data_IF_134042164535
#
_entry.id   IF_134042164535
#
_cell.length_a   1.000
_cell.length_b   1.000
_cell.length_c   1.000
_cell.angle_alpha   90.00
_cell.angle_beta   90.00
_cell.angle_gamma   90.00
#
_symmetry.space_group_name_H-M   'P 1'
#
loop_
_entity.id
_entity.type
_entity.pdbx_description
1 polymer ?
#
# COMPACT_ATOMS: atom_id res chain seq x y z
N UNK A 1 -3.76 0.44 -44.42
CA UNK A 1 -3.39 -0.30 -42.89
C UNK A 1 -4.31 0.86 -42.22
N UNK A 2 -5.49 0.45 -41.33
CA UNK A 2 -6.43 1.73 -40.48
C UNK A 2 -5.26 1.60 -39.27
N UNK A 3 -5.31 2.74 -38.65
CA UNK A 3 -4.57 2.14 -37.15
C UNK A 3 -6.03 1.99 -36.07
N UNK A 4 -5.58 0.97 -34.96
CA UNK A 4 -6.68 0.76 -34.28
C UNK A 4 -7.32 1.26 -33.30
N UNK A 5 -8.49 1.93 -33.11
CA UNK A 5 -9.09 2.84 -32.40
C UNK A 5 -8.42 2.85 -31.33
N UNK A 6 -7.34 3.57 -30.93
CA UNK A 6 -7.42 4.06 -29.16
C UNK A 6 -8.55 4.58 -28.34
N UNK A 7 -8.55 2.87 -27.18
CA UNK A 7 -9.26 2.90 -26.87
C UNK A 7 -9.52 4.16 -25.97
N UNK A 8 -10.78 4.66 -25.63
CA UNK A 8 -11.49 6.15 -24.79
C UNK A 8 -10.71 5.46 -23.42
N UNK A 9 -10.07 6.14 -22.76
CA UNK A 9 -9.90 5.70 -21.52
C UNK A 9 -11.06 5.64 -20.50
N UNK A 10 -11.13 4.58 -19.94
CA UNK A 10 -11.93 4.54 -19.01
C UNK A 10 -12.01 5.99 -18.17
N UNK A 11 -13.59 5.94 -17.95
CA UNK A 11 -14.06 6.93 -16.67
C UNK A 11 -13.22 6.77 -15.67
N UNK A 12 -12.60 7.46 -15.03
CA UNK A 12 -11.64 7.72 -13.47
C UNK A 12 -12.80 7.73 -12.40
N UNK A 13 -13.05 7.01 -11.88
CA UNK A 13 -14.10 7.62 -10.42
C UNK A 13 -13.47 7.43 -9.21
N UNK A 14 -14.19 8.42 -8.63
CA UNK A 14 -13.52 8.97 -7.15
C UNK A 14 -14.65 8.88 -5.96
N UNK A 15 -14.93 8.18 -5.34
CA UNK A 15 -15.74 8.62 -4.37
C UNK A 15 -14.87 9.42 -3.02
N UNK A 16 -15.90 10.75 -3.26
CA UNK A 16 -15.30 11.72 -1.94
C UNK A 16 -15.72 11.18 -0.40
N UNK A 17 -15.06 11.01 0.29
CA UNK A 17 -16.05 10.89 1.69
C UNK A 17 -15.28 12.22 2.59
N UNK A 18 -16.24 12.75 3.64
CA UNK A 18 -15.92 13.34 4.67
C UNK A 18 -15.99 12.97 6.22
N UNK A 19 -14.84 12.62 6.40
CA UNK A 19 -14.89 12.43 7.83
C UNK A 19 -15.00 13.42 9.04
N UNK A 20 -15.95 13.64 9.68
CA UNK A 20 -15.97 14.61 10.81
C UNK A 20 -16.46 14.11 11.93
N UNK A 21 -16.01 13.10 12.23
CA UNK A 21 -16.89 11.92 13.63
C UNK A 21 -16.04 12.69 14.72
N UNK A 22 -14.64 13.05 14.51
CA UNK A 22 -14.55 14.16 15.83
C UNK A 22 -14.78 15.61 16.02
N UNK A 23 -15.95 15.80 15.41
CA UNK A 23 -16.50 17.43 15.05
C UNK A 23 -17.71 17.60 15.76
N UNK A 24 -18.38 16.26 16.38
CA UNK A 24 -19.64 15.83 16.74
C UNK A 24 -20.80 16.80 16.11
N UNK A 25 -21.64 17.63 16.56
CA UNK A 25 -22.70 18.02 16.45
C UNK A 25 -22.03 19.77 15.33
N UNK A 26 -20.72 20.22 15.20
CA UNK A 26 -20.07 21.09 14.41
C UNK A 26 -20.12 20.60 13.16
N UNK A 27 -19.93 19.13 12.85
CA UNK A 27 -19.97 18.91 11.75
C UNK A 27 -21.25 19.27 10.87
N UNK A 28 -22.16 19.53 11.21
CA UNK A 28 -23.67 19.79 10.62
C UNK A 28 -23.19 20.48 9.55
N UNK A 29 -23.39 20.32 8.43
CA UNK A 29 -23.55 21.10 7.53
C UNK A 29 -21.61 21.16 6.35
N UNK A 30 -21.05 21.28 7.21
CA UNK A 30 -19.97 21.27 7.09
C UNK A 30 -18.98 19.90 5.91
N UNK A 31 -19.83 18.92 6.37
CA UNK A 31 -18.91 18.12 4.84
C UNK A 31 -20.18 18.50 3.77
N UNK A 32 -21.59 18.61 3.94
CA UNK A 32 -21.92 19.06 2.57
C UNK A 32 -21.26 20.29 1.98
N UNK A 33 -20.90 21.45 2.38
CA UNK A 33 -19.95 22.65 2.15
C UNK A 33 -18.92 22.03 1.95
N UNK A 34 -17.70 21.00 2.27
CA UNK A 34 -16.77 20.55 1.77
C UNK A 34 -16.73 19.71 0.35
N UNK A 35 -18.29 18.44 0.35
CA UNK A 35 -18.80 18.43 -0.92
C UNK A 35 -18.84 19.49 -2.32
N UNK A 36 -19.64 20.33 -1.61
CA UNK A 36 -19.93 21.08 -2.50
C UNK A 36 -18.81 21.77 -2.77
N UNK A 37 -17.82 22.54 -2.29
CA UNK A 37 -16.83 22.93 -2.81
C UNK A 37 -15.67 22.34 -3.53
N UNK A 38 -14.96 20.90 -3.08
CA UNK A 38 -14.16 20.12 -3.51
C UNK A 38 -14.86 19.54 -4.77
N UNK A 39 -15.89 18.74 -4.82
CA UNK A 39 -16.84 17.98 -5.66
C UNK A 39 -16.81 18.42 -7.13
N UNK A 40 -17.21 19.78 -7.46
CA UNK A 40 -16.77 20.67 -8.57
C UNK A 40 -15.62 20.85 -9.04
N UNK A 41 -14.52 20.80 -8.54
CA UNK A 41 -13.52 21.09 -8.95
C UNK A 41 -12.54 19.25 -9.29
N UNK A 42 -12.70 18.25 -8.86
CA UNK A 42 -12.45 17.21 -8.67
C UNK A 42 -12.99 16.88 -10.15
N UNK A 43 -14.11 17.44 -10.06
CA UNK A 43 -14.81 16.85 -11.70
C UNK A 43 -14.58 17.28 -12.89
N UNK A 44 -14.00 18.94 -12.57
CA UNK A 44 -13.51 19.89 -13.68
C UNK A 44 -12.08 19.20 -13.92
N UNK A 45 -11.38 18.47 -12.87
CA UNK A 45 -10.21 17.68 -13.33
C UNK A 45 -10.45 16.13 -13.72
N UNK A 46 -11.32 15.46 -15.33
CA UNK A 46 -11.36 14.90 -15.57
C UNK A 46 -12.25 13.38 -14.81
N UNK A 47 -12.76 13.61 -13.63
CA UNK A 47 -13.25 12.64 -12.37
C UNK A 47 -14.43 12.69 -12.28
N UNK A 48 -14.54 11.21 -12.15
CA UNK A 48 -16.25 10.89 -12.27
C UNK A 48 -16.44 10.67 -10.99
N UNK A 49 -17.33 11.40 -10.07
CA UNK A 49 -17.45 11.14 -8.73
C UNK A 49 -18.94 10.44 -8.46
N UNK A 50 -18.35 9.28 -7.83
CA UNK A 50 -19.12 8.27 -7.44
C UNK A 50 -20.54 8.13 -6.44
N UNK A 51 -21.32 8.00 -6.17
CA UNK A 51 -21.94 8.49 -4.86
C UNK A 51 -21.73 6.68 -3.80
N UNK A 52 -22.39 6.77 -2.61
CA UNK A 52 -22.04 6.24 -1.59
C UNK A 52 -22.71 4.45 -2.38
N UNK A 53 -21.98 3.73 -1.70
CA UNK A 53 -22.01 2.59 -2.24
C UNK A 53 -21.84 1.79 -4.01
N UNK A 54 -21.54 2.89 -4.69
CA UNK A 54 -20.98 2.45 -5.99
C UNK A 54 -19.44 2.35 -5.95
N UNK A 55 -18.77 1.05 -6.92
CA UNK A 55 -17.77 1.26 -7.11
C UNK A 55 -17.12 2.33 -7.40
N UNK A 56 -15.58 2.71 -6.58
CA UNK A 56 -15.35 3.79 -6.87
C UNK A 56 -13.34 3.81 -7.15
N UNK A 57 -12.63 3.76 -8.08
CA UNK A 57 -11.59 3.14 -7.85
C UNK A 57 -10.83 3.31 -7.14
N UNK A 58 -11.09 4.52 -6.59
CA UNK A 58 -10.58 5.25 -4.83
C UNK A 58 -11.02 5.84 -4.72
N UNK A 59 -11.24 6.32 -2.99
CA UNK A 59 -11.81 7.52 -2.19
C UNK A 59 -10.87 7.92 -1.75
N UNK A 60 -11.36 9.18 -2.14
CA UNK A 60 -10.29 10.56 -1.87
C UNK A 60 -11.24 11.10 0.06
N UNK A 61 -11.07 10.68 1.07
CA UNK A 61 -10.90 11.01 2.08
C UNK A 61 -10.65 12.62 2.72
N UNK A 62 -11.51 13.20 3.09
CA UNK A 62 -11.57 14.46 4.03
C UNK A 62 -11.64 14.72 5.40
N UNK A 63 -10.66 14.54 6.55
CA UNK A 63 -11.00 14.21 7.83
C UNK A 63 -10.43 15.59 8.35
N UNK A 64 -11.48 15.75 9.44
CA UNK A 64 -11.51 17.40 10.25
C UNK A 64 -11.42 16.74 11.73
N UNK A 65 -10.16 17.58 12.54
CA UNK A 65 -10.10 17.18 13.40
C UNK A 65 -10.38 18.53 14.71
N UNK A 66 -10.79 18.60 15.88
CA UNK A 66 -10.80 19.86 16.88
C UNK A 66 -9.28 20.19 17.03
N UNK A 67 -8.71 21.12 17.35
CA UNK A 67 -7.17 21.16 17.81
C UNK A 67 -7.36 21.97 19.02
N UNK A 68 -7.09 21.11 20.28
CA UNK A 68 -6.20 22.01 21.18
C UNK A 68 -6.56 23.34 21.29
N UNK A 69 -6.28 24.24 20.25
CA UNK A 69 -6.21 25.62 21.33
C UNK A 69 -7.25 26.01 21.15
N UNK A 70 -8.57 25.99 20.37
CA UNK A 70 -9.54 26.31 20.45
C UNK A 70 -10.90 26.01 20.28
N UNK A 71 -12.23 26.09 20.28
CA UNK A 71 -13.27 25.54 20.23
C UNK A 71 -13.73 25.75 18.05
N UNK A 72 -13.14 26.74 17.85
CA UNK A 72 -12.81 27.07 16.24
C UNK A 72 -12.03 26.92 15.55
N UNK A 73 -10.81 26.34 15.72
CA UNK A 73 -9.50 25.61 15.86
C UNK A 73 -9.49 24.29 15.00
N UNK A 74 -9.69 24.00 13.33
CA UNK A 74 -9.97 23.03 12.96
C UNK A 74 -8.61 22.23 12.11
N UNK A 75 -8.33 21.38 12.06
CA UNK A 75 -7.57 20.48 10.98
C UNK A 75 -8.24 19.84 10.38
N UNK A 76 -7.49 20.13 8.99
CA UNK A 76 -8.22 19.49 7.85
C UNK A 76 -7.08 18.37 7.20
N UNK A 77 -7.17 17.05 7.12
CA UNK A 77 -6.19 16.18 6.09
C UNK A 77 -7.07 15.51 5.32
N UNK A 78 -6.38 15.68 4.33
CA UNK A 78 -7.05 14.59 2.81
C UNK A 78 -5.83 13.51 2.93
N UNK A 79 -7.02 12.33 2.72
CA UNK A 79 -5.72 11.12 2.89
C UNK A 79 -6.86 10.00 1.12
N UNK A 80 -6.28 9.40 0.47
CA UNK A 80 -6.72 8.13 -0.32
C UNK A 80 -6.65 6.86 0.54
N UNK A 81 -7.98 6.25 0.56
CA UNK A 81 -8.17 5.66 0.88
C UNK A 81 -8.24 3.77 -0.21
N UNK A 82 -7.24 3.13 -0.19
CA UNK A 82 -7.30 1.72 -1.32
C UNK A 82 -8.57 1.24 -0.59
N UNK A 83 -9.32 0.11 -2.00
CA UNK A 83 -9.87 -1.19 -1.60
C UNK A 83 -9.42 -2.20 -0.35
N UNK A 84 -8.27 -2.02 -0.01
CA UNK A 84 -7.83 -2.85 1.24
C UNK A 84 -7.56 -1.97 2.53
N UNK A 85 -7.92 -1.26 2.67
CA UNK A 85 -8.32 -0.19 3.58
C UNK A 85 -6.96 0.53 3.99
N UNK A 86 -6.08 0.52 3.30
CA UNK A 86 -4.95 1.27 3.12
C UNK A 86 -4.99 2.68 3.14
N UNK A 87 -4.45 3.60 3.77
CA UNK A 87 -4.54 5.19 3.63
C UNK A 87 -3.27 5.35 3.60
N UNK A 88 -3.28 6.95 2.58
CA UNK A 88 -1.87 7.23 2.19
C UNK A 88 -2.41 9.04 2.26
N UNK A 89 -1.58 9.75 3.06
CA UNK A 89 -1.68 11.09 3.05
C UNK A 89 -1.82 11.90 1.41
N UNK A 90 -2.60 12.29 0.85
CA UNK A 90 -2.53 13.20 0.42
C UNK A 90 -2.30 14.91 0.07
N UNK A 91 -2.80 14.92 1.42
CA UNK A 91 -2.16 16.42 1.64
C UNK A 91 -2.15 16.39 3.80
N UNK A 92 -0.65 16.27 4.37
CA UNK A 92 -0.41 16.92 5.40
C UNK A 92 -1.58 17.89 5.82
N UNK A 93 -1.81 17.56 7.47
CA UNK A 93 -2.67 18.23 8.16
C UNK A 93 -2.35 19.74 7.77
N UNK A 94 -3.45 20.25 7.70
CA UNK A 94 -3.40 21.67 7.30
C UNK A 94 -4.14 22.58 8.48
N UNK A 95 -3.77 22.94 9.78
CA UNK A 95 -4.41 23.91 11.09
C UNK A 95 -4.53 25.33 10.51
N UNK A 96 -6.14 25.49 10.80
CA UNK A 96 -6.98 26.60 10.29
C UNK A 96 -7.39 26.81 11.74
N UNK A 97 -6.57 27.93 12.45
CA UNK A 97 -6.96 29.00 13.57
C UNK A 97 -8.02 30.33 13.41
N UNK A 98 -9.18 30.11 14.19
CA UNK A 98 -10.46 30.87 14.25
C UNK A 98 -11.40 30.47 12.56
N UNK A 99 -11.58 29.18 12.31
CA UNK A 99 -12.26 28.76 11.46
C UNK A 99 -13.32 28.53 11.55
N UNK A 100 -14.49 29.76 11.49
CA UNK A 100 -15.49 29.64 11.54
C UNK A 100 -15.86 29.26 9.62
N UNK A 101 -17.40 28.31 9.64
CA UNK A 101 -17.06 27.84 8.60
C UNK A 101 -16.83 28.56 7.01
N UNK A 102 -17.12 30.46 7.29
CA UNK A 102 -16.28 30.90 5.80
C UNK A 102 -15.07 30.80 5.71
N UNK A 103 -14.27 30.72 6.38
CA UNK A 103 -12.76 30.80 6.81
C UNK A 103 -12.27 29.57 6.27
N UNK A 104 -12.80 28.22 6.67
CA UNK A 104 -12.33 27.03 5.94
C UNK A 104 -12.40 26.77 4.36
N UNK A 105 -13.04 27.96 3.85
CA UNK A 105 -13.73 27.60 2.26
C UNK A 105 -11.98 27.76 1.58
N UNK A 106 -11.60 29.56 2.09
CA UNK A 106 -10.29 29.81 1.39
C UNK A 106 -9.30 28.69 1.63
N UNK A 107 -9.33 27.66 2.87
CA UNK A 107 -7.96 26.63 3.27
C UNK A 107 -8.35 25.98 2.24
N UNK A 108 -9.52 24.89 2.16
CA UNK A 108 -9.78 24.28 1.18
C UNK A 108 -9.23 24.56 -0.49
N UNK A 109 -9.49 25.78 -0.74
CA UNK A 109 -9.24 26.24 -1.98
C UNK A 109 -7.85 26.41 -2.22
N UNK A 110 -7.10 27.06 -0.93
CA UNK A 110 -5.09 26.95 -1.47
C UNK A 110 -4.96 25.29 -1.35
N UNK A 111 -5.39 24.12 -0.82
CA UNK A 111 -4.97 23.13 -0.78
C UNK A 111 -5.06 22.15 -2.35
N UNK A 112 -6.77 23.07 -3.16
CA UNK A 112 -7.24 21.98 -3.55
C UNK A 112 -6.25 21.96 -4.84
N UNK A 113 -5.13 22.91 -5.59
CA UNK A 113 -4.03 22.41 -6.95
C UNK A 113 -3.41 21.22 -6.46
N UNK A 114 -2.79 21.25 -5.23
CA UNK A 114 -1.95 20.22 -5.05
C UNK A 114 -2.60 19.04 -4.76
N UNK A 115 -4.06 18.68 -4.11
CA UNK A 115 -4.57 17.52 -4.12
C UNK A 115 -4.90 16.76 -5.41
N UNK A 116 -5.43 17.97 -6.88
CA UNK A 116 -5.80 17.55 -7.95
C UNK A 116 -4.74 17.08 -8.40
N UNK A 117 -3.09 17.55 -8.37
CA UNK A 117 -1.73 17.08 -8.79
C UNK A 117 -1.67 15.58 -8.14
N UNK A 118 -1.89 15.59 -6.94
CA UNK A 118 -1.34 14.26 -6.30
C UNK A 118 -2.72 13.01 -6.62
N UNK A 119 -3.98 13.85 -6.67
CA UNK A 119 -4.68 12.62 -7.56
C UNK A 119 -4.41 12.09 -8.91
N UNK A 120 -3.95 13.68 -9.56
CA UNK A 120 -3.52 12.54 -10.82
C UNK A 120 -2.39 11.70 -10.87
N UNK A 121 -1.25 12.00 -10.19
CA UNK A 121 -0.15 11.34 -10.21
C UNK A 121 -0.69 9.80 -9.60
N UNK A 122 -1.57 9.89 -8.87
CA UNK A 122 -2.10 8.54 -8.36
C UNK A 122 -2.65 7.56 -9.07
N UNK A 123 -3.85 8.12 -9.93
CA UNK A 123 -4.62 7.77 -10.89
C UNK A 123 -3.07 7.24 -12.03
N UNK A 124 -2.15 7.61 -12.38
CA UNK A 124 -1.32 7.35 -13.48
C UNK A 124 -0.29 6.02 -12.47
N UNK A 125 0.48 6.15 -11.73
CA UNK A 125 0.53 4.73 -10.71
C UNK A 125 0.17 3.33 -10.61
N UNK A 126 -1.52 3.76 -10.35
CA UNK A 126 -2.71 3.16 -10.43
C UNK A 126 -2.93 2.04 -12.03
N UNK A 127 -2.66 3.23 -12.95
CA UNK A 127 -2.68 2.61 -14.63
C UNK A 127 -1.51 2.07 -14.98
N UNK A 128 -0.11 2.55 -14.41
CA UNK A 128 1.10 2.10 -14.92
C UNK A 128 0.84 0.46 -14.01
N UNK A 129 0.82 0.07 -12.66
CA UNK A 129 0.70 -1.08 -11.93
C UNK A 129 -0.19 -1.97 -12.59
N UNK A 130 -1.49 -1.63 -13.28
CA UNK A 130 -2.47 -2.81 -14.08
C UNK A 130 -1.55 -2.92 -15.34
N UNK A 131 -1.21 -2.33 -15.57
CA UNK A 131 -0.42 -2.36 -17.10
C UNK A 131 0.83 -3.30 -16.78
N UNK A 132 1.46 -3.05 -15.67
CA UNK A 132 2.50 -4.08 -14.96
C UNK A 132 1.81 -5.52 -14.94
N UNK A 133 1.11 -5.39 -14.04
CA UNK A 133 0.16 -6.50 -13.65
C UNK A 133 -0.65 -7.30 -14.99
N UNK A 134 -0.62 -6.97 -15.93
CA UNK A 134 -1.34 -7.69 -16.79
C UNK A 134 -0.38 -8.49 -17.79
N UNK A 135 0.83 -8.37 -17.26
CA UNK A 135 1.87 -9.13 -18.66
C UNK A 135 2.48 -10.64 -17.42
N UNK A 136 2.07 -10.21 -16.37
CA UNK A 136 2.46 -11.76 -15.28
C UNK A 136 0.92 -12.98 -15.63
N UNK A 137 1.63 -13.59 -16.71
CA UNK A 137 1.13 -14.92 -16.58
C UNK A 137 1.78 -15.83 -15.67
N UNK A 138 0.93 -15.61 -14.88
CA UNK A 138 1.48 -16.33 -13.25
C UNK A 138 1.83 -17.13 -13.39
N UNK A 139 3.75 -17.75 -13.81
CA UNK A 139 4.01 -19.00 -13.93
C UNK A 139 3.04 -19.84 -12.82
N UNK A 140 2.89 -21.36 -13.27
CA UNK A 140 2.17 -22.13 -12.28
C UNK A 140 2.76 -22.33 -11.40
N UNK A 141 1.92 -22.32 -10.07
CA UNK A 141 1.99 -22.26 -8.78
C UNK A 141 3.67 -23.07 -8.38
N UNK A 142 4.40 -22.48 -8.41
CA UNK A 142 5.61 -23.14 -7.72
C UNK A 142 5.20 -23.37 -6.33
N UNK A 143 5.59 -25.36 -6.67
CA UNK A 143 5.67 -26.12 -5.12
C UNK A 143 6.19 -25.35 -4.11
N UNK A 144 6.20 -24.79 -3.48
CA UNK A 144 6.98 -24.33 -2.46
C UNK A 144 7.63 -25.42 -1.48
N UNK A 145 9.00 -25.76 -1.24
CA UNK A 145 8.90 -27.10 -0.73
C UNK A 145 8.58 -26.48 1.25
N UNK A 146 8.05 -27.13 1.87
CA UNK A 146 7.89 -27.08 3.40
C UNK A 146 9.34 -26.56 4.08
N UNK A 147 10.65 -26.66 3.71
CA UNK A 147 12.06 -25.62 4.10
C UNK A 147 11.39 -23.86 3.62
N UNK A 148 11.09 -23.66 2.36
CA UNK A 148 10.93 -22.16 2.03
C UNK A 148 9.99 -21.70 2.84
N UNK A 149 8.30 -22.47 2.92
CA UNK A 149 7.54 -22.05 3.94
C UNK A 149 8.45 -21.57 5.26
N UNK A 150 8.92 -22.70 5.91
CA UNK A 150 9.48 -22.17 7.46
C UNK A 150 10.69 -21.29 7.14
N UNK A 151 11.49 -20.94 5.90
CA UNK A 151 12.27 -19.84 6.05
C UNK A 151 11.06 -18.42 6.14
N UNK A 152 10.12 -18.65 4.72
CA UNK A 152 9.76 -17.31 4.73
C UNK A 152 8.95 -16.94 6.39
N UNK A 153 8.46 -18.12 6.91
CA UNK A 153 7.57 -17.43 8.48
C UNK A 153 9.05 -16.89 9.53
N UNK A 154 9.88 -17.47 9.26
CA UNK A 154 11.17 -16.81 10.23
C UNK A 154 11.39 -15.72 9.87
N UNK A 155 11.72 -15.66 8.59
CA UNK A 155 12.01 -14.40 8.08
C UNK A 155 11.36 -13.11 8.61
N UNK A 156 9.82 -13.12 7.66
CA UNK A 156 9.00 -12.08 8.98
C UNK A 156 8.84 -12.04 10.44
N UNK A 157 8.89 -13.37 10.76
CA UNK A 157 8.82 -13.09 12.49
C UNK A 157 10.36 -11.73 12.72
N UNK A 158 11.36 -12.34 12.41
CA UNK A 158 12.52 -11.59 11.87
C UNK A 158 12.51 -10.03 11.92
N UNK A 159 11.41 -9.44 11.09
CA UNK A 159 11.39 -8.12 10.80
C UNK A 159 10.83 -7.38 11.84
N UNK A 160 9.32 -8.65 11.95
CA UNK A 160 8.53 -8.02 13.15
C UNK A 160 9.14 -7.74 14.22
N UNK A 161 10.47 -8.58 14.37
CA UNK A 161 11.06 -8.32 16.01
C UNK A 161 11.86 -7.39 15.77
N UNK A 162 12.47 -7.35 14.56
CA UNK A 162 12.90 -5.78 14.32
C UNK A 162 12.46 -4.24 14.59
N UNK A 163 11.44 -4.47 13.89
CA UNK A 163 10.48 -3.43 14.25
C UNK A 163 10.19 -3.10 15.10
N UNK A 164 9.50 -3.75 16.46
CA UNK A 164 9.26 -4.19 17.56
C UNK A 164 10.60 -3.43 18.61
N UNK A 165 11.82 -3.85 18.22
CA UNK A 165 12.64 -3.66 19.04
C UNK A 165 13.42 -2.15 18.50
N UNK A 166 13.28 -1.72 17.42
CA UNK A 166 13.52 -0.16 16.88
C UNK A 166 12.57 0.68 17.70
N UNK A 167 11.54 0.65 18.15
CA UNK A 167 10.45 1.15 18.67
C UNK A 167 10.79 1.28 20.02
N UNK A 168 11.27 0.27 20.50
CA UNK A 168 11.92 0.09 22.09
C UNK A 168 13.35 1.25 22.56
N UNK A 169 14.33 0.79 21.67
CA UNK A 169 15.34 1.51 21.68
C UNK A 169 14.77 3.37 21.55
N UNK A 170 14.02 3.72 20.62
CA UNK A 170 13.62 5.24 20.18
C UNK A 170 12.96 5.64 21.46
N UNK A 171 12.00 4.60 22.10
CA UNK A 171 11.70 5.02 23.36
C UNK A 171 12.65 5.91 24.55
N UNK A 172 13.63 5.54 24.39
CA UNK A 172 14.80 6.17 24.99
C UNK A 172 14.54 5.41 26.63
N UNK A 173 15.08 6.28 27.79
CA UNK A 173 15.03 6.50 29.14
C UNK A 173 13.49 7.77 29.45
N UNK A 174 12.61 6.72 29.67
CA UNK A 174 11.08 7.63 29.62
C UNK A 174 11.79 7.60 31.83
N UNK A 175 11.22 8.82 32.13
CA UNK A 175 11.13 9.25 33.49
C UNK A 175 9.78 9.07 33.87
N UNK A 176 9.08 8.48 34.16
CA UNK A 176 7.47 8.51 34.82
C UNK A 176 7.46 9.30 36.08
N UNK A 177 6.96 10.43 35.81
CA UNK A 177 6.99 11.65 36.90
C UNK A 177 5.40 10.75 37.40
N UNK A 178 6.09 9.76 38.45
CA UNK A 178 5.22 9.77 39.47
C UNK A 178 4.48 10.44 40.69
N UNK A 179 3.14 10.65 41.50
CA UNK A 179 3.27 11.46 42.47
C UNK A 179 4.23 11.31 43.50
N UNK A 180 5.02 10.08 43.75
CA UNK A 180 6.18 10.49 44.41
C UNK A 180 7.23 10.96 44.17
N UNK A 181 8.13 11.54 45.02
CA UNK A 181 9.46 12.02 44.73
C UNK A 181 10.52 11.33 44.14
N UNK A 182 10.33 10.22 43.81
CA UNK A 182 11.27 9.10 43.32
C UNK A 182 10.53 8.31 41.99
N UNK A 183 10.81 9.60 40.88
CA UNK A 183 10.30 9.21 39.72
C UNK A 183 11.56 7.31 39.39
N UNK A 184 10.46 6.88 39.15
CA UNK A 184 11.06 5.32 38.33
C UNK A 184 11.65 5.50 37.20
N UNK A 185 12.85 5.42 36.72
CA UNK A 185 13.60 5.69 35.39
C UNK A 185 13.42 4.32 34.96
N UNK A 186 12.71 4.03 33.70
CA UNK A 186 12.61 2.71 33.28
C UNK A 186 13.43 3.06 32.32
N UNK A 187 14.55 1.98 31.42
CA UNK A 187 15.57 2.21 30.36
C UNK A 187 15.03 1.40 29.47
N UNK A 188 14.21 1.71 28.78
CA UNK A 188 14.10 0.48 27.69
C UNK A 188 14.97 0.24 26.53
N UNK A 189 16.27 1.13 26.48
CA UNK A 189 17.35 0.50 25.88
C UNK A 189 17.89 -0.43 25.48
N UNK A 190 18.46 -1.41 26.50
CA UNK A 190 18.96 -2.52 27.08
C UNK A 190 18.00 -3.56 26.80
N UNK A 191 16.63 -3.59 26.89
CA UNK A 191 15.42 -4.81 26.11
C UNK A 191 15.29 -4.17 24.57
N UNK A 192 15.48 -3.28 24.46
CA UNK A 192 15.54 -2.73 22.79
C UNK A 192 16.84 -3.12 21.83
N UNK A 193 17.88 -3.05 22.31
CA UNK A 193 19.21 -3.58 21.90
C UNK A 193 18.98 -5.00 21.62
N UNK A 194 18.26 -6.15 22.72
CA UNK A 194 18.44 -7.30 23.21
C UNK A 194 17.49 -7.93 21.91
N UNK A 195 15.91 -6.80 21.67
CA UNK A 195 15.23 -7.64 20.33
C UNK A 195 15.91 -7.17 18.94
N UNK A 196 16.15 -6.26 19.05
CA UNK A 196 17.06 -5.92 17.76
C UNK A 196 17.96 -6.59 17.26
N UNK A 197 19.06 -7.59 18.06
CA UNK A 197 19.69 -8.37 17.87
C UNK A 197 18.98 -9.73 17.30
N UNK A 198 17.96 -9.72 18.54
CA UNK A 198 17.67 -11.39 18.01
C UNK A 198 16.93 -11.63 16.56
N UNK A 199 15.96 -10.06 16.31
CA UNK A 199 15.61 -10.18 14.91
C UNK A 199 16.31 -10.45 13.92
N UNK A 200 17.50 -8.95 14.10
CA UNK A 200 18.77 -9.51 13.23
C UNK A 200 19.18 -10.84 13.13
N UNK A 201 19.51 -11.70 13.64
CA UNK A 201 19.94 -13.35 13.79
C UNK A 201 18.78 -13.66 12.94
N UNK A 202 17.31 -13.66 13.41
CA UNK A 202 16.50 -14.60 12.76
C UNK A 202 16.20 -14.38 11.74
N UNK A 203 16.37 -13.15 10.94
CA UNK A 203 16.02 -12.61 9.66
C UNK A 203 17.29 -13.19 8.76
N UNK A 204 18.32 -13.10 9.19
CA UNK A 204 19.72 -13.47 8.52
C UNK A 204 19.59 -15.12 8.29
N UNK A 205 18.90 -15.69 9.39
CA UNK A 205 18.66 -17.60 9.08
C UNK A 205 17.73 -17.83 8.19
N UNK A 206 16.47 -17.00 8.40
CA UNK A 206 15.20 -16.93 7.13
C UNK A 206 16.02 -16.78 6.16
N UNK A 207 16.66 -15.58 5.63
CA UNK A 207 16.91 -15.46 4.68
C UNK A 207 18.20 -16.61 3.59
N UNK A 208 19.01 -17.09 4.57
CA UNK A 208 19.78 -18.19 4.54
C UNK A 208 18.83 -19.38 3.98
N UNK A 209 18.41 -19.81 4.84
CA UNK A 209 17.13 -20.89 4.22
C UNK A 209 16.45 -20.82 3.31
N UNK A 210 15.87 -19.93 2.90
CA UNK A 210 15.20 -19.25 1.62
C UNK A 210 16.30 -19.66 0.20
N UNK A 211 17.63 -18.78 0.45
CA UNK A 211 18.53 -19.08 -0.42
C UNK A 211 19.42 -20.41 -0.87
N UNK A 212 19.07 -21.38 -0.03
CA UNK A 212 19.49 -22.80 0.19
C UNK A 212 17.90 -23.71 -0.64
N UNK A 213 16.75 -23.28 -0.39
CA UNK A 213 15.48 -24.05 -1.41
C UNK A 213 15.75 -23.46 -2.63
N UNK A 214 16.11 -22.09 -2.76
CA UNK A 214 15.94 -21.66 -3.95
C UNK A 214 17.32 -22.30 -4.91
N UNK A 215 18.45 -22.50 -4.17
CA UNK A 215 19.41 -23.25 -4.79
C UNK A 215 19.25 -24.31 -4.85
N UNK A 216 18.38 -25.43 -4.01
CA UNK A 216 18.43 -26.61 -4.45
C UNK A 216 17.35 -26.90 -5.80
N UNK A 217 15.95 -25.88 -5.40
CA UNK A 217 15.40 -25.87 -6.60
C UNK A 217 15.96 -26.02 -8.06
N UNK A 218 16.89 -24.68 -7.90
CA UNK A 218 17.66 -24.21 -9.20
C UNK A 218 17.89 -25.69 -9.78
N UNK A 219 18.97 -26.72 -8.97
CA UNK A 219 19.96 -27.74 -9.11
C UNK A 219 19.19 -28.70 -10.01
N UNK A 220 17.89 -28.92 -9.11
CA UNK A 220 16.85 -29.79 -9.70
C UNK A 220 16.04 -29.31 -10.94
N UNK A 221 15.81 -28.17 -11.09
CA UNK A 221 15.52 -27.87 -12.35
C UNK A 221 16.49 -28.22 -13.56
N UNK A 222 17.91 -27.69 -13.59
CA UNK A 222 19.20 -28.19 -14.21
C UNK A 222 18.84 -29.72 -14.50
N UNK A 223 18.94 -31.24 -13.41
CA UNK A 223 18.78 -32.09 -13.49
C UNK A 223 17.72 -32.02 -14.40
N UNK A 224 16.47 -31.65 -13.69
CA UNK A 224 15.44 -32.46 -14.81
C UNK A 224 15.14 -31.51 -16.04
N UNK A 225 15.71 -30.81 -16.17
CA UNK A 225 15.95 -30.40 -17.94
C UNK A 225 17.38 -31.22 -18.66
N UNK A 226 18.34 -31.49 -18.05
CA UNK A 226 19.05 -32.15 -18.58
C UNK A 226 18.86 -33.84 -18.23
N UNK A 227 18.04 -34.59 -17.98
CA UNK A 227 17.55 -35.90 -17.45
C UNK A 227 16.36 -36.49 -18.17
N UNK A 228 15.58 -35.91 -19.08
CA UNK A 228 14.72 -36.55 -19.52
C UNK A 228 13.27 -35.70 -20.39
N UNK A 229 13.52 -34.75 -20.50
CA UNK A 229 13.05 -33.76 -21.41
C UNK A 229 12.81 -35.00 -22.80
N UNK A 230 11.61 -35.40 -22.89
CA UNK A 230 11.35 -36.16 -24.26
C UNK A 230 11.26 -35.14 -25.08
N UNK A 231 12.30 -35.50 -25.98
CA UNK A 231 12.45 -34.15 -27.44
C UNK A 231 10.93 -34.03 -28.03
N UNK A 232 10.67 -33.63 -28.02
CA UNK A 232 9.33 -33.58 -28.73
C UNK A 232 9.62 -32.72 -30.30
N UNK A 233 9.96 -33.84 -31.23
CA UNK A 233 10.22 -32.71 -32.48
C UNK A 233 9.17 -33.21 -33.64
N UNK A 234 8.86 -31.89 -34.45
CA UNK A 234 8.03 -32.13 -35.42
C UNK A 234 9.15 -33.12 -36.49
N UNK A 235 8.51 -33.93 -37.09
CA UNK A 235 8.38 -34.49 -38.20
C UNK A 235 7.61 -33.84 -39.22
N UNK A 236 8.13 -33.17 -40.16
CA UNK A 236 7.68 -32.33 -41.54
C UNK A 236 7.81 -33.50 -42.59
N UNK A 237 6.81 -34.28 -43.33
CA UNK A 237 7.09 -34.75 -44.91
C UNK A 237 6.63 -34.50 -45.87
N UNK A 238 6.70 -34.60 -46.78
CA UNK A 238 5.48 -34.27 -48.45
C UNK A 238 4.80 -34.50 -48.35
N UNK A 239 4.41 -35.62 -47.31
CA UNK A 239 2.86 -36.45 -47.65
C UNK A 239 2.13 -36.64 -46.22
N UNK A 240 2.94 -36.01 -44.75
CA UNK A 240 2.58 -35.61 -43.86
C UNK A 240 3.46 -35.28 -42.60
N UNK A 241 2.28 -34.91 -41.44
CA UNK A 241 2.64 -34.30 -40.31
C UNK A 241 2.74 -35.37 -38.83
N UNK A 242 3.71 -35.10 -38.60
CA UNK A 242 4.15 -36.10 -37.36
C UNK A 242 4.51 -35.57 -36.34
N UNK A 243 4.23 -36.49 -35.11
CA UNK A 243 5.14 -35.66 -33.54
C UNK A 243 6.00 -36.81 -33.41
N UNK A 244 7.24 -36.88 -33.16
CA UNK A 244 8.64 -37.87 -33.07
C UNK A 244 8.19 -37.09 -31.33
N UNK A 245 8.94 -38.54 -30.66
CA UNK A 245 8.96 -38.32 -29.14
C UNK A 245 10.10 -39.50 -28.75
N UNK A 246 11.39 -38.80 -28.59
CA UNK A 246 12.50 -39.20 -28.34
C UNK A 246 12.73 -39.51 -26.71
N UNK A 247 12.93 -40.45 -25.96
CA UNK A 247 13.35 -40.43 -24.84
C UNK A 247 14.22 -41.29 -24.50
N UNK A 248 15.14 -41.52 -23.10
CA UNK A 248 15.70 -42.76 -22.67
C UNK A 248 14.64 -43.34 -21.54
N UNK A 249 14.50 -44.50 -22.30
CA UNK A 249 13.25 -45.45 -21.04
C UNK A 249 13.91 -46.46 -20.54
#
# INVERSE_FOLDING_TARGET
MAAPPTASPAPRTVRLEVDADELGDKAIGMSQMIVDRVGPRVRAATFELVGDGDPAEMVLRVRLRVLKSGEYDYGVHFEFVDDGGGREPAIEWVDCHVCVDARLIPVLDEQLPALLMSLEARVEALADAREAGAADETPPPKVITGLGIGGAIVAAVGVGVLIGGGVEVSRGVVLEDGLDEQGVRTDHRAPGYALVGVGAAALVAGVILLGVDLGVQAKKRKQRAGAGQARVFPLVHSTSVGLGVSGKF
#
